data_IF_926320305341
#
_entry.id   IF_926320305341
#
_cell.length_a   1.000
_cell.length_b   1.000
_cell.length_c   1.000
_cell.angle_alpha   90.00
_cell.angle_beta   90.00
_cell.angle_gamma   90.00
#
_symmetry.space_group_name_H-M   'P 1'
#
loop_
_entity.id
_entity.type
_entity.pdbx_description
1 polymer ?
#
# COMPACT_ATOMS: atom_id res chain seq x y z
N UNK A 1 -19.30 23.49 5.26
CA UNK A 1 -18.02 23.54 4.80
C UNK A 1 -17.95 22.45 4.03
N UNK A 2 -17.26 22.49 2.52
CA UNK A 2 -17.58 21.29 1.30
C UNK A 2 -15.94 20.55 1.93
N UNK A 3 -16.05 19.61 2.15
CA UNK A 3 -15.18 19.16 1.68
C UNK A 3 -14.13 18.55 0.86
N UNK A 4 -13.44 19.39 0.07
CA UNK A 4 -12.73 19.06 -1.04
C UNK A 4 -11.19 18.24 -0.54
N UNK A 5 -10.92 17.06 -1.66
CA UNK A 5 -10.38 16.42 -1.39
C UNK A 5 -9.27 16.31 -2.92
N UNK A 6 -8.07 16.09 -2.63
CA UNK A 6 -7.04 16.38 -3.80
C UNK A 6 -5.42 14.49 -3.68
N UNK A 7 -5.76 14.33 -4.70
CA UNK A 7 -4.46 13.12 -4.80
C UNK A 7 -3.19 13.82 -4.40
N UNK A 8 -2.73 13.44 -3.26
CA UNK A 8 -1.35 13.52 -2.84
C UNK A 8 -0.20 12.76 -2.74
N UNK A 9 -0.26 11.76 -3.45
CA UNK A 9 0.86 10.56 -3.77
C UNK A 9 0.31 9.83 -4.80
N UNK A 10 0.87 8.79 -5.75
CA UNK A 10 0.70 7.56 -6.53
C UNK A 10 2.03 7.04 -6.47
N UNK A 11 1.73 5.59 -6.89
CA UNK A 11 2.99 4.50 -7.26
C UNK A 11 2.31 3.89 -8.27
N UNK A 12 3.34 3.92 -9.52
CA UNK A 12 2.78 3.09 -10.64
C UNK A 12 3.04 1.34 -10.09
N UNK A 13 2.00 0.29 -10.27
CA UNK A 13 2.06 -1.20 -9.84
C UNK A 13 2.84 -1.14 -11.26
N UNK A 14 3.97 -2.08 -11.23
CA UNK A 14 4.44 -2.79 -12.15
C UNK A 14 4.39 -5.05 -12.43
N UNK A 15 3.93 -5.14 -12.94
CA UNK A 15 4.01 -7.15 -12.83
C UNK A 15 4.96 -7.41 -13.03
N UNK A 16 5.76 -8.15 -12.14
CA UNK A 16 6.48 -9.24 -12.34
C UNK A 16 7.25 -9.11 -13.65
N UNK A 17 5.96 -9.94 -14.87
CA UNK A 17 6.07 -9.91 -16.16
C UNK A 17 6.99 -9.30 -17.02
N UNK A 18 6.14 -8.21 -16.69
CA UNK A 18 6.62 -6.59 -17.59
C UNK A 18 7.63 -6.45 -17.43
N UNK A 19 8.99 -6.44 -15.58
CA UNK A 19 10.03 -6.12 -15.08
C UNK A 19 11.15 -7.02 -16.69
N UNK A 20 10.50 -8.43 -16.77
CA UNK A 20 11.60 -9.50 -16.99
C UNK A 20 11.10 -9.04 -18.89
N UNK A 21 10.41 -8.53 -19.03
CA UNK A 21 9.98 -8.30 -20.58
C UNK A 21 10.65 -7.08 -21.17
N UNK A 22 11.64 -6.89 -21.57
CA UNK A 22 12.72 -5.33 -21.59
C UNK A 22 11.72 -4.63 -23.13
N UNK A 23 10.92 -4.89 -23.91
CA UNK A 23 10.99 -4.91 -24.76
C UNK A 23 9.45 -3.92 -24.46
N UNK A 24 8.62 -5.04 -23.17
CA UNK A 24 7.18 -4.26 -23.05
C UNK A 24 7.80 -2.97 -21.93
N UNK A 25 8.78 -3.46 -20.97
CA UNK A 25 8.81 -2.26 -20.09
C UNK A 25 9.25 -0.71 -20.85
N UNK A 26 10.14 -0.60 -22.24
CA UNK A 26 10.49 0.27 -22.30
C UNK A 26 9.32 0.92 -23.65
N UNK A 27 8.41 0.21 -24.22
CA UNK A 27 7.61 0.80 -24.86
C UNK A 27 6.59 1.27 -23.96
N UNK A 28 6.08 0.56 -22.87
CA UNK A 28 5.54 1.34 -21.64
C UNK A 28 6.32 2.61 -20.78
N UNK A 29 7.51 2.78 -21.09
CA UNK A 29 8.65 4.32 -20.64
C UNK A 29 8.55 3.71 -19.18
N UNK A 30 9.03 2.30 -18.61
CA UNK A 30 8.88 2.17 -17.37
C UNK A 30 10.39 2.45 -16.57
N UNK A 31 10.79 3.46 -15.77
CA UNK A 31 11.68 3.73 -15.46
C UNK A 31 12.87 2.95 -14.97
N UNK A 32 13.94 2.67 -15.53
CA UNK A 32 15.04 1.73 -14.61
C UNK A 32 15.19 1.49 -13.23
N UNK A 33 15.08 2.80 -12.35
CA UNK A 33 14.63 2.40 -10.93
C UNK A 33 13.37 1.69 -10.35
N UNK A 34 12.52 1.48 -11.30
CA UNK A 34 11.46 0.72 -10.83
C UNK A 34 11.25 -0.78 -11.26
N UNK A 35 12.39 -0.64 -11.60
CA UNK A 35 12.84 -2.53 -11.86
C UNK A 35 12.98 -3.71 -10.62
N UNK A 36 12.95 -2.98 -10.02
CA UNK A 36 12.60 -3.65 -8.68
C UNK A 36 10.85 -4.15 -8.31
N UNK A 37 10.43 -5.40 -8.49
CA UNK A 37 9.10 -5.61 -8.04
C UNK A 37 8.77 -5.39 -6.71
N UNK A 38 8.12 -4.46 -6.54
CA UNK A 38 6.69 -4.53 -5.21
C UNK A 38 5.14 -4.60 -5.61
N UNK A 39 4.89 -5.54 -4.86
CA UNK A 39 3.27 -5.62 -4.70
C UNK A 39 2.77 -4.44 -4.38
N UNK A 40 1.16 -4.75 -4.54
CA UNK A 40 0.38 -3.44 -4.32
C UNK A 40 0.54 -3.42 -2.88
N UNK A 41 1.06 -4.08 -1.81
CA UNK A 41 1.01 -3.65 -0.24
C UNK A 41 1.95 -3.24 0.48
N UNK A 42 3.43 -3.72 -0.35
CA UNK A 42 4.42 -2.97 -0.11
C UNK A 42 4.57 -1.51 -0.90
N UNK A 43 4.32 -1.02 -1.91
CA UNK A 43 4.18 -0.08 -2.48
C UNK A 43 3.20 0.63 -1.50
N UNK A 44 2.24 0.44 -1.00
CA UNK A 44 0.87 1.01 -0.05
C UNK A 44 1.37 1.53 1.30
N UNK A 45 2.37 0.70 1.84
CA UNK A 45 3.60 0.93 3.10
C UNK A 45 4.59 2.07 2.61
N UNK A 46 5.37 1.48 1.66
CA UNK A 46 6.44 2.43 1.49
C UNK A 46 5.99 3.74 1.17
N UNK A 47 4.32 4.18 0.83
CA UNK A 47 3.86 5.37 0.42
C UNK A 47 3.94 6.29 1.68
N UNK A 48 3.64 5.66 2.88
CA UNK A 48 3.01 6.23 4.18
C UNK A 48 4.39 6.62 4.44
N UNK A 49 5.66 5.83 4.74
CA UNK A 49 6.66 6.16 5.23
C UNK A 49 7.54 7.91 4.99
N UNK A 50 7.47 8.39 3.72
CA UNK A 50 7.47 10.19 3.71
C UNK A 50 7.00 10.78 4.34
N UNK A 51 5.46 10.68 4.21
CA UNK A 51 4.43 10.99 5.10
C UNK A 51 4.97 11.05 6.80
N UNK A 52 4.63 10.37 7.52
CA UNK A 52 5.26 9.99 8.95
C UNK A 52 6.48 10.51 9.13
N UNK A 53 7.65 10.03 8.38
CA UNK A 53 9.12 10.68 8.65
C UNK A 53 8.62 12.14 8.05
N UNK A 54 8.14 12.84 7.51
CA UNK A 54 7.84 14.39 7.64
C UNK A 54 6.72 14.90 8.74
N UNK A 55 6.35 13.66 9.41
CA UNK A 55 5.45 14.28 10.52
C UNK A 55 4.27 14.97 9.99
N UNK A 56 3.82 14.60 8.77
CA UNK A 56 2.77 15.16 8.26
C UNK A 56 0.85 14.17 9.17
N UNK A 57 0.29 15.62 9.61
CA UNK A 57 -1.10 14.94 10.48
C UNK A 57 -1.81 13.63 9.63
N UNK A 58 -1.85 12.50 9.67
CA UNK A 58 -2.59 11.32 9.66
C UNK A 58 -3.80 11.39 10.35
N UNK A 59 -4.84 11.30 10.23
CA UNK A 59 -5.95 10.69 10.82
C UNK A 59 -6.09 9.20 11.23
N UNK A 60 -5.99 8.64 9.87
CA UNK A 60 -6.32 7.07 9.90
C UNK A 60 -5.83 6.50 7.98
N UNK A 61 -5.78 5.39 7.83
CA UNK A 61 -5.56 4.84 6.25
C UNK A 61 -6.69 3.85 6.69
N UNK A 62 -7.18 4.28 5.12
CA UNK A 62 -8.56 3.63 4.81
C UNK A 62 -8.30 2.17 3.85
N UNK A 63 -8.59 1.30 3.63
CA UNK A 63 -8.35 0.73 2.93
C UNK A 63 -9.16 -0.42 2.11
N UNK A 64 -8.93 -1.08 1.07
CA UNK A 64 -10.07 -2.15 0.54
C UNK A 64 -9.84 -3.83 1.26
N UNK A 65 -10.64 -4.69 0.86
CA UNK A 65 -10.34 -6.10 1.27
C UNK A 65 -9.27 -6.58 0.94
N UNK A 66 -8.62 -6.24 -0.74
CA UNK A 66 -7.36 -6.52 -0.95
C UNK A 66 -6.24 -6.33 0.15
N UNK A 67 -6.14 -5.61 1.03
CA UNK A 67 -5.07 -4.97 1.64
C UNK A 67 -5.52 -5.68 2.94
N UNK A 68 -6.61 -5.62 3.81
CA UNK A 68 -7.13 -6.22 4.62
C UNK A 68 -6.83 -7.53 5.23
N UNK A 69 -6.97 -8.44 3.89
CA UNK A 69 -7.00 -9.68 3.66
C UNK A 69 -5.31 -10.38 4.01
N UNK A 70 -4.04 -9.38 4.08
CA UNK A 70 -3.24 -9.44 4.08
C UNK A 70 -2.39 -9.13 5.80
N UNK A 71 -2.57 -9.88 6.37
CA UNK A 71 -2.34 -10.00 7.85
C UNK A 71 -0.90 -8.86 7.80
N UNK A 72 0.45 -9.47 7.17
CA UNK A 72 1.48 -8.33 7.13
C UNK A 72 1.16 -7.09 6.69
N UNK A 73 0.27 -7.10 5.93
CA UNK A 73 0.02 -5.42 5.58
C UNK A 73 -0.89 -5.06 6.74
N UNK A 74 -1.38 -5.52 7.12
CA UNK A 74 -1.99 -4.86 8.37
C UNK A 74 -0.67 -5.20 9.56
N UNK A 75 -0.21 -5.94 10.03
CA UNK A 75 1.12 -5.89 10.95
C UNK A 75 2.08 -4.55 10.45
N UNK A 76 2.17 -3.83 9.23
CA UNK A 76 3.30 -3.29 8.67
C UNK A 76 2.48 -1.43 9.27
N UNK A 77 1.19 -1.50 9.21
CA UNK A 77 0.77 -0.07 8.89
C UNK A 77 0.76 -0.24 10.92
N UNK A 78 0.80 -1.47 11.88
CA UNK A 78 1.01 -1.18 13.02
C UNK A 78 2.02 -0.47 13.59
N UNK A 79 3.51 -1.22 12.98
CA UNK A 79 4.24 -0.84 13.08
C UNK A 79 4.78 0.28 13.39
N UNK A 80 4.15 0.99 11.69
CA UNK A 80 4.06 2.27 11.62
C UNK A 80 3.59 3.41 12.87
N UNK A 81 2.46 2.71 13.49
CA UNK A 81 1.71 3.77 14.73
C UNK A 81 0.77 4.44 14.35
N UNK A 82 -0.26 4.18 12.73
CA UNK A 82 -1.14 4.35 12.29
C UNK A 82 -2.51 3.79 12.86
N UNK A 83 -3.50 4.65 12.55
CA UNK A 83 -4.49 4.42 12.81
C UNK A 83 -5.55 3.44 11.59
N UNK A 84 -5.55 2.64 11.46
CA UNK A 84 -6.25 2.49 10.10
C UNK A 84 -7.67 1.50 10.52
N UNK A 85 -8.62 1.34 9.12
CA UNK A 85 -9.76 0.59 8.62
C UNK A 85 -9.50 0.08 7.28
N UNK A 86 -9.71 -0.98 7.96
CA UNK A 86 -9.23 -2.23 6.57
C UNK A 86 -10.89 -2.67 6.21
N UNK A 87 -11.36 -3.02 4.62
CA UNK A 87 -12.09 -3.88 4.82
C UNK A 87 -11.22 -5.18 4.90
N UNK A 88 -12.02 -6.94 4.83
CA UNK A 88 -11.98 -7.62 5.30
C UNK A 88 -12.66 -8.98 4.92
N UNK A 89 -12.60 -9.66 4.17
CA UNK A 89 -13.25 -11.09 4.01
C UNK A 89 -14.14 -11.60 4.50
N UNK A 90 -15.28 -11.42 4.61
CA UNK A 90 -16.82 -11.96 5.66
C UNK A 90 -16.13 -13.31 6.49
N UNK A 91 -15.50 -14.19 5.93
CA UNK A 91 -14.73 -15.98 6.40
C UNK A 91 -13.34 -15.41 7.44
N UNK A 92 -12.74 -14.63 7.45
CA UNK A 92 -11.54 -14.39 8.24
C UNK A 92 -11.78 -14.42 9.81
N UNK A 93 -10.73 -15.61 9.85
CA UNK A 93 -11.01 -15.73 11.27
C UNK A 93 -10.02 -14.84 12.46
N UNK A 94 -11.08 -14.55 13.65
CA UNK A 94 -10.21 -13.76 14.40
C UNK A 94 -10.00 -14.50 15.70
N UNK A 95 -8.76 -13.93 16.35
CA UNK A 95 -9.05 -14.35 18.06
C UNK A 95 -9.54 -14.11 18.47
N UNK A 96 -10.19 -14.02 19.60
CA UNK A 96 -10.52 -13.09 20.69
C UNK A 96 -9.59 -13.45 21.63
N UNK A 97 -8.66 -14.04 21.86
CA UNK A 97 -7.82 -14.37 22.83
C UNK A 97 -6.35 -14.63 22.11
N UNK A 98 -5.13 -13.62 22.90
CA UNK A 98 -3.63 -14.57 22.38
C UNK A 98 -3.73 -15.94 22.35
N UNK A 99 -3.15 -16.71 21.01
CA UNK A 99 -2.95 -17.94 20.96
C UNK A 99 -1.39 -18.33 22.01
#
# INVERSE_FOLDING_TARGET
MDNLATLIDYRLFIPKSWIKDHEKSMNAKIPLESKEHKTKLELALDMLDPFISEKTPIGYVQVDGLYGNDSKFISGLYERNVSFICGIPSGTLVYITLP
#
